data_IF_530643273988
#
_entry.id   IF_530643273988
#
_cell.length_a   1.000
_cell.length_b   1.000
_cell.length_c   1.000
_cell.angle_alpha   90.00
_cell.angle_beta   90.00
_cell.angle_gamma   90.00
#
_symmetry.space_group_name_H-M   'P 1'
#
loop_
_entity.id
_entity.type
_entity.pdbx_description
1 polymer ?
#
# COMPACT_ATOMS: atom_id res chain seq x y z
N UNK A 1 -5.53 0.35 -3.99
CA UNK A 1 -5.98 -0.19 -5.51
C UNK A 1 -7.22 0.20 -5.98
N UNK A 2 -7.28 1.54 -6.67
CA UNK A 2 -8.22 2.02 -7.16
C UNK A 2 -8.25 1.70 -9.11
N UNK A 3 -8.53 0.71 -9.65
CA UNK A 3 -9.10 0.92 -10.85
C UNK A 3 -10.13 0.22 -10.90
N UNK A 4 -10.92 0.76 -12.63
CA UNK A 4 -12.03 0.28 -12.45
C UNK A 4 -12.67 -1.04 -12.91
N UNK A 5 -11.50 -2.26 -12.81
CA UNK A 5 -11.57 -3.62 -12.83
C UNK A 5 -11.84 -4.11 -11.23
N UNK A 6 -11.56 -3.42 -10.45
CA UNK A 6 -11.90 -4.04 -9.29
C UNK A 6 -12.81 -2.97 -8.35
N UNK A 7 -13.56 -3.63 -7.38
CA UNK A 7 -14.74 -2.93 -6.50
C UNK A 7 -14.32 -3.26 -5.03
N UNK A 8 -13.71 -2.13 -4.39
CA UNK A 8 -13.64 -2.41 -3.17
C UNK A 8 -14.80 -2.27 -2.16
N UNK A 9 -14.83 -3.04 -1.28
CA UNK A 9 -15.93 -3.24 -0.29
C UNK A 9 -15.61 -3.58 0.95
N UNK A 10 -15.90 -2.68 1.93
CA UNK A 10 -15.63 -2.27 3.40
C UNK A 10 -16.68 -3.24 4.13
N UNK A 11 -16.46 -4.36 4.67
CA UNK A 11 -17.29 -5.05 5.62
C UNK A 11 -17.91 -4.11 6.88
N UNK A 12 -17.09 -3.77 7.42
CA UNK A 12 -17.19 -2.72 8.68
C UNK A 12 -18.50 -1.84 8.54
N UNK A 13 -18.24 -1.26 7.46
CA UNK A 13 -19.72 -0.23 6.81
C UNK A 13 -20.25 -0.38 5.92
N UNK A 14 -20.49 -2.48 5.61
CA UNK A 14 -21.49 -2.48 4.91
C UNK A 14 -21.68 -2.33 3.55
N UNK A 15 -20.66 -1.37 3.21
CA UNK A 15 -20.98 -0.78 2.01
C UNK A 15 -19.62 -1.08 0.76
N UNK A 16 -20.01 -0.81 -0.19
CA UNK A 16 -18.44 -0.63 -1.30
C UNK A 16 -17.97 0.87 -1.12
N UNK A 17 -16.61 1.00 -1.23
CA UNK A 17 -16.09 1.60 -1.18
C UNK A 17 -16.04 2.87 -2.33
N UNK A 18 -16.33 3.96 -1.79
CA UNK A 18 -17.36 4.79 -2.97
C UNK A 18 -16.63 5.18 -4.38
N UNK A 19 -17.01 5.76 -5.04
CA UNK A 19 -16.60 6.13 -6.70
C UNK A 19 -15.27 7.57 -6.18
N UNK A 20 -14.25 6.99 -5.79
CA UNK A 20 -13.24 8.15 -5.21
C UNK A 20 -12.83 8.69 -6.64
N UNK A 21 -11.40 9.51 -6.25
CA UNK A 21 -10.94 10.24 -7.45
C UNK A 21 -10.38 9.06 -8.25
N UNK A 22 -10.45 9.53 -9.61
CA UNK A 22 -9.52 8.53 -10.46
C UNK A 22 -8.38 8.11 -10.53
N UNK A 23 -7.69 6.81 -10.31
CA UNK A 23 -6.86 6.26 -9.78
C UNK A 23 -5.20 6.66 -10.27
N UNK A 24 -4.92 7.63 -11.34
CA UNK A 24 -4.03 8.73 -11.66
C UNK A 24 -3.92 9.81 -10.28
N UNK A 25 -5.12 10.08 -9.83
CA UNK A 25 -5.24 11.16 -9.42
C UNK A 25 -4.88 10.55 -7.65
N UNK A 26 -5.48 9.66 -7.02
CA UNK A 26 -4.98 8.74 -6.20
C UNK A 26 -3.90 8.57 -5.63
N UNK A 27 -2.88 7.99 -6.89
CA UNK A 27 -1.59 7.76 -6.68
C UNK A 27 -0.87 8.89 -6.64
N UNK A 28 -1.16 10.38 -7.40
CA UNK A 28 -0.67 11.60 -7.32
C UNK A 28 -0.66 11.99 -6.01
N UNK A 29 -1.37 11.73 -5.02
CA UNK A 29 -1.67 12.18 -3.99
C UNK A 29 -1.34 11.79 -2.93
N UNK A 30 -1.10 9.98 -3.22
CA UNK A 30 -0.10 9.34 -2.22
C UNK A 30 1.34 9.60 -1.93
N UNK A 31 1.77 9.73 -3.35
CA UNK A 31 3.04 9.79 -3.34
C UNK A 31 3.41 11.13 -3.15
N UNK A 32 2.97 12.24 -3.09
CA UNK A 32 2.84 13.79 -2.37
C UNK A 32 2.51 13.53 -0.88
N UNK A 33 1.94 12.77 -0.80
CA UNK A 33 1.60 12.00 0.91
C UNK A 33 2.56 11.58 1.82
N UNK A 34 3.12 10.62 1.14
CA UNK A 34 3.85 9.03 1.99
C UNK A 34 2.94 8.47 2.43
N UNK A 35 3.65 7.41 3.08
CA UNK A 35 2.78 6.52 3.82
C UNK A 35 3.20 6.68 4.92
N UNK A 36 2.51 6.74 5.95
CA UNK A 36 3.27 6.56 7.43
C UNK A 36 3.49 5.40 7.87
N UNK A 37 2.32 4.84 7.57
CA UNK A 37 2.32 3.04 8.04
C UNK A 37 3.59 2.36 7.63
N UNK A 38 4.12 2.81 6.16
CA UNK A 38 5.42 2.21 5.37
C UNK A 38 6.55 2.63 5.83
N UNK A 39 6.33 3.81 6.61
CA UNK A 39 7.96 4.70 7.20
C UNK A 39 8.01 5.78 5.86
N UNK A 40 7.38 5.79 5.09
CA UNK A 40 6.98 6.86 4.02
C UNK A 40 7.00 8.46 4.32
N UNK A 41 8.03 9.15 4.13
CA UNK A 41 7.38 10.66 4.28
C UNK A 41 6.54 11.60 3.22
N UNK A 42 6.21 12.18 3.95
CA UNK A 42 5.79 13.19 2.28
C UNK A 42 6.55 14.22 2.14
N UNK A 43 6.80 14.72 0.68
CA UNK A 43 7.51 15.06 -0.19
C UNK A 43 8.44 16.53 0.40
N UNK A 44 7.37 17.19 1.40
CA UNK A 44 8.57 18.49 2.20
C UNK A 44 9.22 17.79 3.36
N UNK A 45 9.25 16.62 3.88
CA UNK A 45 9.98 15.86 4.75
C UNK A 45 11.29 14.93 4.33
N UNK A 46 12.45 15.00 5.70
CA UNK A 46 13.83 14.52 5.03
C UNK A 46 13.51 12.92 5.26
N UNK A 47 14.37 11.78 5.08
CA UNK A 47 14.14 10.91 4.84
C UNK A 47 14.04 9.66 6.11
N UNK A 48 14.66 10.37 7.34
CA UNK A 48 15.04 9.89 8.37
C UNK A 48 14.12 10.29 9.41
N UNK A 49 13.15 11.36 9.30
CA UNK A 49 12.51 12.20 9.97
C UNK A 49 11.48 10.91 10.94
N UNK A 50 10.97 9.78 10.75
CA UNK A 50 10.45 9.36 11.50
C UNK A 50 11.63 8.53 12.33
N UNK A 51 12.37 8.18 11.64
CA UNK A 51 13.71 6.95 12.63
C UNK A 51 13.97 8.20 13.59
N UNK A 52 14.39 9.40 13.27
CA UNK A 52 14.53 10.68 14.31
C UNK A 52 13.25 10.90 15.15
N UNK A 53 12.37 10.09 15.43
CA UNK A 53 11.11 10.71 15.90
C UNK A 53 10.65 12.09 15.71
N UNK A 54 10.68 12.82 14.76
CA UNK A 54 10.81 14.37 14.30
C UNK A 54 9.30 14.25 13.68
N UNK A 55 8.83 15.10 13.28
CA UNK A 55 7.34 15.43 13.00
C UNK A 55 7.37 16.03 11.47
N UNK A 56 6.78 15.78 10.36
CA UNK A 56 7.17 16.15 9.03
C UNK A 56 6.96 17.49 9.43
N UNK A 57 7.02 18.25 7.91
CA UNK A 57 6.67 19.62 7.78
C UNK A 57 5.45 19.00 7.04
N UNK A 58 4.47 20.49 7.28
CA UNK A 58 2.75 20.29 6.90
C UNK A 58 2.89 20.32 5.48
N UNK A 59 2.14 19.44 5.36
CA UNK A 59 1.85 19.58 3.48
C UNK A 59 0.38 19.68 3.73
N UNK A 60 -0.05 21.25 2.96
CA UNK A 60 -1.25 21.49 2.86
C UNK A 60 -2.51 20.92 1.70
N UNK A 61 -3.56 20.55 1.79
CA UNK A 61 -4.31 19.94 1.30
C UNK A 61 -4.56 20.94 -0.17
N UNK A 62 -4.37 22.33 0.00
CA UNK A 62 -4.21 23.35 -0.83
C UNK A 62 -2.71 22.84 -1.92
N UNK A 63 -1.46 23.15 -0.97
CA UNK A 63 -0.53 22.86 -1.97
C UNK A 63 -0.52 21.30 -2.92
N UNK A 64 -1.26 20.29 -2.32
CA UNK A 64 -1.48 18.91 -2.55
C UNK A 64 -2.46 19.25 -3.96
N UNK A 65 -3.63 20.00 -3.90
CA UNK A 65 -4.50 20.30 -5.30
C UNK A 65 -3.60 20.77 -6.33
N UNK A 66 -2.61 21.85 -5.99
CA UNK A 66 -1.87 22.39 -6.94
C UNK A 66 -1.41 21.68 -7.72
N UNK A 67 -0.42 20.71 -7.10
CA UNK A 67 0.44 19.57 -7.79
C UNK A 67 0.24 18.48 -8.46
N UNK A 68 -1.34 17.99 -7.73
CA UNK A 68 -1.89 17.14 -8.81
C UNK A 68 -2.42 17.94 -9.73
N UNK A 69 -3.03 18.89 -9.95
CA UNK A 69 -3.40 19.37 -11.14
C UNK A 69 -2.67 19.50 -12.38
N UNK A 70 -1.38 20.39 -11.75
CA UNK A 70 -0.73 20.34 -12.49
C UNK A 70 -0.05 19.51 -13.26
N UNK A 71 0.40 19.28 -14.27
CA UNK A 71 1.38 18.36 -15.08
C UNK A 71 2.42 18.41 -15.13
N UNK A 72 3.48 19.16 -14.98
CA UNK A 72 4.53 19.62 -14.23
C UNK A 72 4.71 19.87 -13.14
N UNK A 73 4.39 19.81 -11.88
CA UNK A 73 4.82 20.30 -10.48
C UNK A 73 6.39 20.81 -10.38
N UNK A 74 5.61 22.59 -10.19
CA UNK A 74 7.36 23.13 -9.90
C UNK A 74 8.17 22.43 -8.49
N UNK A 75 8.66 21.62 -8.27
CA UNK A 75 9.22 21.40 -7.34
C UNK A 75 10.58 22.21 -7.16
N UNK A 76 11.17 21.83 -5.83
CA UNK A 76 12.68 21.91 -5.83
C UNK A 76 13.19 20.85 -5.87
N UNK A 77 14.71 21.46 -5.92
CA UNK A 77 15.57 19.90 -6.41
C UNK A 77 15.40 18.57 -5.24
N UNK A 78 15.03 19.42 -4.00
CA UNK A 78 15.10 18.90 -2.50
C UNK A 78 13.68 18.17 -2.55
N UNK A 79 12.37 19.04 -3.23
CA UNK A 79 10.84 18.43 -3.18
C UNK A 79 11.22 17.00 -4.38
N UNK A 80 11.67 17.45 -5.30
CA UNK A 80 12.49 16.48 -6.46
C UNK A 80 12.44 15.05 -6.01
N UNK A 81 13.82 15.12 -5.04
CA UNK A 81 14.25 13.75 -4.94
C UNK A 81 13.29 13.13 -4.10
N UNK A 82 12.64 13.71 -3.03
CA UNK A 82 11.25 13.30 -2.00
C UNK A 82 10.12 12.64 -2.98
N UNK A 83 9.83 13.39 -3.72
CA UNK A 83 8.68 12.93 -4.90
C UNK A 83 9.53 11.53 -5.23
N UNK A 84 10.58 11.47 -6.06
CA UNK A 84 10.93 10.21 -7.18
C UNK A 84 11.47 9.13 -6.26
N UNK A 85 11.64 9.42 -5.15
CA UNK A 85 11.31 8.37 -3.66
C UNK A 85 10.37 7.51 -3.52
N UNK A 86 9.01 8.23 -3.15
CA UNK A 86 7.82 8.11 -2.80
C UNK A 86 7.20 7.50 -3.92
N UNK A 87 7.48 7.71 -5.03
CA UNK A 87 6.66 7.32 -6.38
C UNK A 87 7.44 5.79 -6.06
N UNK A 88 8.73 5.58 -6.23
CA UNK A 88 9.74 4.53 -6.88
C UNK A 88 8.45 3.36 -5.21
N UNK A 89 8.29 3.76 -4.38
CA UNK A 89 8.10 2.77 -3.31
C UNK A 89 6.34 2.49 -3.10
N UNK A 90 5.61 3.67 -4.00
CA UNK A 90 4.29 3.62 -3.84
C UNK A 90 3.39 3.36 -4.98
N UNK A 91 3.95 4.00 -6.09
CA UNK A 91 3.57 3.17 -7.18
C UNK A 91 4.28 2.06 -8.07
N UNK A 92 2.97 0.72 -7.80
CA UNK A 92 3.03 -0.52 -8.34
C UNK A 92 3.83 -0.78 -9.60
N UNK A 93 3.32 0.15 -10.44
CA UNK A 93 3.35 0.39 -11.61
C UNK A 93 5.06 0.27 -12.01
N UNK A 94 5.99 0.67 -11.21
CA UNK A 94 7.57 0.65 -11.00
C UNK A 94 8.24 -0.29 -10.82
N UNK A 95 7.55 -1.40 -10.28
CA UNK A 95 8.14 -2.47 -9.82
C UNK A 95 9.08 -3.32 -10.61
N UNK A 96 10.32 -3.48 -10.33
CA UNK A 96 11.07 -4.26 -11.18
C UNK A 96 11.20 -5.47 -12.20
N UNK A 97 10.84 -5.75 -13.28
CA UNK A 97 10.19 -6.80 -14.19
C UNK A 97 10.89 -8.16 -13.31
N UNK A 98 12.27 -8.34 -13.12
CA UNK A 98 12.35 -9.44 -12.37
C UNK A 98 11.95 -10.04 -11.26
N UNK A 99 11.31 -8.56 -10.13
CA UNK A 99 10.63 -9.03 -9.02
C UNK A 99 8.84 -9.34 -9.39
N UNK A 100 8.61 -8.89 -10.14
CA UNK A 100 7.41 -9.12 -10.85
C UNK A 100 7.68 -10.54 -11.16
N UNK A 101 7.98 -10.65 -12.06
CA UNK A 101 8.00 -12.27 -12.77
C UNK A 101 8.28 -13.53 -11.28
N UNK A 102 9.00 -12.82 -10.33
CA UNK A 102 9.50 -14.13 -9.03
C UNK A 102 7.97 -14.05 -8.19
N UNK A 103 7.54 -12.47 -8.22
CA UNK A 103 6.08 -12.85 -7.91
C UNK A 103 5.41 -13.87 -8.09
N UNK A 104 4.53 -13.82 -9.58
CA UNK A 104 3.84 -14.85 -10.01
C UNK A 104 4.75 -16.20 -9.99
N UNK A 105 6.04 -16.39 -10.42
CA UNK A 105 6.18 -17.70 -10.38
C UNK A 105 6.25 -18.12 -8.61
N UNK A 106 6.38 -17.48 -7.72
CA UNK A 106 6.20 -18.00 -6.32
C UNK A 106 4.34 -18.10 -6.37
N UNK A 107 3.77 -17.52 -7.07
CA UNK A 107 2.41 -17.43 -6.61
C UNK A 107 1.81 -18.58 -7.34
N UNK A 108 2.44 -18.80 -8.63
CA UNK A 108 2.10 -20.05 -9.25
C UNK A 108 2.41 -21.63 -8.50
N UNK A 109 3.30 -21.27 -7.62
CA UNK A 109 3.82 -22.48 -7.47
C UNK A 109 3.58 -22.81 -5.80
N UNK A 110 2.47 -22.08 -5.41
CA UNK A 110 1.57 -22.00 -4.27
C UNK A 110 1.26 -23.65 -4.47
N UNK A 111 1.48 -24.27 -3.95
CA UNK A 111 0.75 -25.75 -3.51
C UNK A 111 -0.28 -25.73 -2.63
N UNK A 112 -1.20 -26.04 -3.05
CA UNK A 112 -2.72 -25.84 -1.59
C UNK A 112 -2.13 -26.78 -0.42
N UNK A 113 -1.51 -27.23 0.80
CA UNK A 113 -1.55 -27.40 1.31
C UNK A 113 -2.84 -28.43 1.95
N UNK A 114 -2.56 -30.00 2.04
CA UNK A 114 -3.99 -31.06 2.61
C UNK A 114 -4.63 -30.58 3.70
N UNK A 115 -5.79 -30.67 3.70
CA UNK A 115 -6.53 -30.06 4.98
C UNK A 115 -5.95 -30.80 6.14
N UNK A 116 -5.62 -32.04 5.85
CA UNK A 116 -5.43 -32.93 7.07
C UNK A 116 -4.16 -32.19 7.82
N UNK A 117 -3.35 -31.49 7.23
CA UNK A 117 -2.00 -31.09 8.02
C UNK A 117 -3.11 -30.07 9.10
N UNK A 118 -4.20 -29.18 8.76
CA UNK A 118 -4.46 -27.51 9.72
C UNK A 118 -4.63 -28.52 11.07
N UNK A 119 -5.62 -29.57 11.23
CA UNK A 119 -5.61 -30.03 12.38
C UNK A 119 -4.82 -30.54 13.19
N UNK A 120 -4.06 -30.94 12.65
CA UNK A 120 -2.51 -31.41 13.04
C UNK A 120 -2.07 -30.25 13.82
N UNK A 121 -1.79 -29.15 12.78
CA UNK A 121 -1.14 -27.94 13.36
C UNK A 121 -1.92 -27.50 14.37
N UNK A 122 -2.87 -26.93 14.22
CA UNK A 122 -4.06 -26.16 15.30
C UNK A 122 -3.52 -27.41 16.49
N UNK A 123 -3.98 -28.76 17.07
CA UNK A 123 -3.36 -29.65 17.99
C UNK A 123 -2.25 -28.80 18.30
N UNK A 124 -0.84 -28.86 17.64
CA UNK A 124 0.06 -28.63 18.04
C UNK A 124 0.06 -27.46 18.58
N UNK A 125 -0.14 -26.20 17.89
CA UNK A 125 0.11 -25.15 18.59
C UNK A 125 -1.09 -25.05 19.94
N UNK A 126 -1.94 -25.77 20.41
CA UNK A 126 -2.58 -25.55 20.89
C UNK A 126 -4.06 -24.08 20.79
N UNK A 127 -4.30 -24.37 19.35
CA UNK A 127 -4.95 -23.53 18.97
C UNK A 127 -7.08 -23.77 18.96
N UNK A 128 -7.35 -23.89 20.15
CA UNK A 128 -8.55 -24.23 20.06
C UNK A 128 -9.91 -24.24 19.73
N UNK A 129 -9.53 -22.38 19.81
CA UNK A 129 -10.66 -21.98 18.91
C UNK A 129 -11.00 -22.29 17.43
N UNK A 130 -9.93 -22.65 16.92
CA UNK A 130 -9.42 -22.73 15.65
C UNK A 130 -9.74 -24.19 15.22
N UNK A 131 -9.40 -24.92 15.55
CA UNK A 131 -10.03 -26.20 16.19
C UNK A 131 -11.67 -26.35 16.15
N UNK A 132 -12.52 -25.54 17.00
CA UNK A 132 -13.92 -25.68 17.17
C UNK A 132 -14.69 -25.23 15.48
N UNK A 133 -13.51 -24.37 14.83
CA UNK A 133 -14.38 -23.64 13.83
C UNK A 133 -13.57 -24.77 12.50
N UNK A 134 -12.64 -25.80 12.25
CA UNK A 134 -11.90 -26.33 11.29
C UNK A 134 -12.71 -26.82 10.31
N UNK A 135 -13.86 -26.78 10.10
CA UNK A 135 -14.70 -27.06 8.90
C UNK A 135 -14.79 -25.82 7.67
N UNK A 136 -14.65 -24.61 8.33
CA UNK A 136 -14.54 -23.49 7.61
C UNK A 136 -12.90 -23.46 7.00
N UNK A 137 -12.23 -24.09 7.11
CA UNK A 137 -11.11 -24.07 6.34
C UNK A 137 -10.83 -25.01 5.39
#
# INVERSE_FOLDING_TARGET
LHNNRVKQYNPVLDKFVGKGETPSIYIKEHILKGDRSDGIPNVLSDDDVFVEGRRQRPLTKKKIASWVDEVFPTFTEEEQKNYDRNRELIDLSLIPPQLEAKIYNEFDEVKVAHRSKILNYFITRKLKTLIEVIDEF
#
